data_IF_663192234397
#
_entry.id   IF_663192234397
#
_cell.length_a   1.000
_cell.length_b   1.000
_cell.length_c   1.000
_cell.angle_alpha   90.00
_cell.angle_beta   90.00
_cell.angle_gamma   90.00
#
_symmetry.space_group_name_H-M   'P 1'
#
loop_
_entity.id
_entity.type
_entity.pdbx_description
1 polymer ?
#
# COMPACT_ATOMS: atom_id res chain seq x y z
N UNK A 1 7.96 16.52 -7.90
CA UNK A 1 8.13 15.32 -8.44
C UNK A 1 9.44 14.55 -8.89
N UNK A 2 9.07 13.45 -9.10
CA UNK A 2 10.38 12.88 -9.43
C UNK A 2 10.18 12.70 -10.69
N UNK A 3 11.86 12.86 -11.79
CA UNK A 3 11.27 12.88 -13.57
C UNK A 3 11.37 11.51 -13.75
N UNK A 4 11.56 10.63 -13.03
CA UNK A 4 10.99 8.89 -13.14
C UNK A 4 9.45 8.73 -12.66
N UNK A 5 8.45 9.19 -12.41
CA UNK A 5 7.22 9.29 -11.78
C UNK A 5 6.62 8.52 -12.90
N UNK A 6 5.76 7.70 -13.19
CA UNK A 6 5.58 7.18 -14.51
C UNK A 6 6.00 7.00 -15.77
N UNK A 7 7.58 7.35 -15.90
CA UNK A 7 8.18 7.46 -16.81
C UNK A 7 8.73 5.31 -17.18
N UNK A 8 8.26 5.12 -18.42
CA UNK A 8 8.70 3.86 -19.17
C UNK A 8 10.36 4.01 -19.10
N UNK A 9 10.93 2.19 -19.32
CA UNK A 9 12.24 2.30 -19.21
C UNK A 9 12.49 2.14 -20.41
N UNK A 10 11.91 1.45 -21.56
CA UNK A 10 12.22 1.14 -22.59
C UNK A 10 10.21 1.08 -23.56
N UNK A 11 10.31 1.23 -24.78
CA UNK A 11 8.99 1.13 -25.35
C UNK A 11 8.48 -0.39 -24.83
N UNK A 12 8.94 -1.42 -24.37
CA UNK A 12 8.36 -2.43 -23.82
C UNK A 12 8.10 -2.90 -22.20
N UNK A 13 8.78 -1.41 -21.61
CA UNK A 13 9.16 -1.48 -20.28
C UNK A 13 8.16 -0.57 -19.30
N UNK A 14 6.89 -0.28 -19.55
CA UNK A 14 5.93 0.66 -18.61
C UNK A 14 6.50 0.86 -16.78
N UNK A 15 6.25 1.44 -16.50
CA UNK A 15 6.72 1.82 -15.27
C UNK A 15 5.55 1.13 -14.28
N UNK A 16 6.67 0.42 -12.93
CA UNK A 16 6.55 -0.78 -12.53
C UNK A 16 6.65 -0.29 -10.88
N UNK A 17 8.02 0.26 -10.48
CA UNK A 17 8.29 1.08 -9.24
C UNK A 17 8.15 2.27 -9.06
N UNK A 18 7.61 2.95 -10.44
CA UNK A 18 8.08 4.50 -10.59
C UNK A 18 6.50 5.13 -10.30
N UNK A 19 5.44 4.86 -9.19
CA UNK A 19 4.52 5.18 -8.96
C UNK A 19 3.15 4.20 -8.68
N UNK A 20 3.29 2.66 -8.91
CA UNK A 20 2.21 2.64 -7.87
C UNK A 20 2.44 2.20 -6.92
N UNK A 21 1.25 1.77 -5.96
CA UNK A 21 1.06 1.24 -4.90
C UNK A 21 1.49 -0.04 -4.51
N UNK A 22 2.14 -0.95 -3.76
CA UNK A 22 2.29 -1.82 -3.35
C UNK A 22 2.51 -2.44 -2.19
N UNK A 23 1.49 -3.00 -1.55
CA UNK A 23 1.30 -3.95 -0.33
C UNK A 23 2.30 -4.50 0.47
N UNK A 24 2.76 -4.73 -0.32
CA UNK A 24 4.28 -5.49 0.62
C UNK A 24 4.81 -4.47 1.60
N UNK A 25 5.42 -3.55 0.21
CA UNK A 25 6.07 -2.06 1.36
C UNK A 25 4.93 -1.35 2.11
N UNK A 26 3.67 -1.67 1.66
CA UNK A 26 2.69 -0.56 2.56
C UNK A 26 2.56 -1.33 4.28
N UNK A 27 2.78 -2.83 4.30
CA UNK A 27 3.14 -3.53 5.08
C UNK A 27 4.26 -3.17 6.03
N UNK A 28 5.20 -3.06 5.77
CA UNK A 28 6.30 -2.71 6.55
C UNK A 28 6.22 -1.36 6.96
N UNK A 29 5.79 -0.21 5.94
CA UNK A 29 6.16 1.45 6.32
C UNK A 29 4.18 1.46 7.66
N UNK A 30 3.13 0.52 7.57
CA UNK A 30 2.20 0.50 8.57
C UNK A 30 2.79 -0.06 9.98
N UNK A 31 3.33 -0.99 10.04
CA UNK A 31 4.24 -1.65 10.92
C UNK A 31 5.29 -0.91 11.62
N UNK A 32 5.93 -0.43 11.24
CA UNK A 32 7.23 0.73 11.63
C UNK A 32 6.15 1.62 12.12
N UNK A 33 5.21 2.37 11.45
CA UNK A 33 4.31 3.31 11.96
C UNK A 33 3.55 2.78 13.44
N UNK A 34 3.05 1.79 13.60
CA UNK A 34 2.61 1.33 14.78
C UNK A 34 3.52 1.12 15.55
N UNK A 35 5.03 0.48 15.50
CA UNK A 35 5.78 0.52 16.31
C UNK A 35 6.32 1.84 17.12
N UNK A 36 6.68 3.35 16.42
CA UNK A 36 6.75 4.04 16.38
C UNK A 36 5.64 4.84 17.48
N UNK A 37 4.59 4.56 17.68
CA UNK A 37 3.50 5.38 17.73
C UNK A 37 3.06 4.51 19.00
N UNK A 38 3.37 3.31 19.19
CA UNK A 38 2.55 2.67 20.29
C UNK A 38 3.91 1.75 21.31
N UNK A 39 4.71 1.63 20.60
CA UNK A 39 5.94 0.26 21.92
C UNK A 39 6.90 1.39 21.84
N UNK A 40 7.25 2.19 21.18
CA UNK A 40 8.87 2.77 21.85
C UNK A 40 7.94 4.56 21.81
N UNK A 41 8.71 4.72 22.77
CA UNK A 41 8.49 6.52 23.38
C UNK A 41 9.41 6.81 22.54
N UNK A 42 8.63 8.46 21.62
CA UNK A 42 9.81 8.95 21.26
C UNK A 42 9.13 10.56 20.86
N UNK A 43 9.67 11.51 20.37
CA UNK A 43 9.19 12.67 20.61
C UNK A 43 8.00 12.92 19.30
N UNK A 44 7.86 11.40 18.07
CA UNK A 44 7.30 12.00 17.10
C UNK A 44 5.95 10.46 17.04
N UNK A 45 6.37 9.67 18.28
CA UNK A 45 4.78 8.83 18.40
C UNK A 45 3.49 9.63 18.25
N UNK A 46 2.72 10.45 18.36
CA UNK A 46 1.89 11.32 17.77
C UNK A 46 1.72 11.33 16.32
N UNK A 47 2.73 11.27 15.79
CA UNK A 47 2.62 12.13 14.09
C UNK A 47 2.76 10.45 13.49
N UNK A 48 3.47 9.68 14.40
CA UNK A 48 3.71 8.06 13.65
C UNK A 48 2.40 7.78 13.95
N UNK A 49 1.34 8.07 14.77
CA UNK A 49 0.16 7.21 15.08
C UNK A 49 -1.18 7.83 13.96
N UNK A 50 -0.98 9.02 13.63
CA UNK A 50 -1.32 10.00 13.22
C UNK A 50 -1.17 9.18 11.56
N UNK A 51 -0.45 9.05 10.55
CA UNK A 51 0.03 8.78 9.68
C UNK A 51 -0.08 7.06 9.75
N UNK A 52 0.34 6.30 10.72
CA UNK A 52 -0.26 4.94 11.07
C UNK A 52 -1.89 4.85 10.57
N UNK A 53 -2.68 5.73 11.25
CA UNK A 53 -4.46 5.64 11.43
C UNK A 53 -5.13 5.79 10.01
N UNK A 54 -3.89 6.63 9.09
CA UNK A 54 -4.12 7.27 7.79
C UNK A 54 -4.06 6.30 6.78
N UNK A 55 -2.63 5.86 6.92
CA UNK A 55 -2.50 4.91 5.80
C UNK A 55 -3.11 3.68 5.49
N UNK A 56 -3.14 3.25 7.27
CA UNK A 56 -3.84 1.91 7.24
C UNK A 56 -5.46 1.94 6.69
N UNK A 57 -5.86 3.06 6.98
CA UNK A 57 -7.46 3.45 6.77
C UNK A 57 -7.66 3.48 5.41
N UNK A 58 -6.47 3.92 4.46
CA UNK A 58 -6.56 4.02 2.76
C UNK A 58 -6.13 2.94 2.38
N UNK A 59 -5.27 2.26 2.76
CA UNK A 59 -5.23 0.70 2.43
C UNK A 59 -6.35 -0.13 2.15
N UNK A 60 -6.92 -0.51 3.46
CA UNK A 60 -8.40 -1.23 3.68
C UNK A 60 -9.32 -0.39 2.47
N UNK A 61 -9.74 0.53 2.76
CA UNK A 61 -10.83 1.37 1.85
C UNK A 61 -10.62 0.70 0.23
N UNK A 62 -9.29 1.28 0.08
CA UNK A 62 -8.97 1.02 -1.58
C UNK A 62 -9.12 -0.46 -2.17
N UNK A 63 -8.73 -1.63 -0.96
CA UNK A 63 -8.45 -2.75 -1.22
C UNK A 63 -10.07 -3.73 -1.36
N UNK A 64 -10.65 -3.62 -0.62
CA UNK A 64 -12.05 -3.73 -0.52
C UNK A 64 -12.84 -3.15 -1.72
N UNK A 65 -12.59 -1.86 -1.67
CA UNK A 65 -13.40 -1.33 -3.22
C UNK A 65 -13.38 -1.85 -4.12
N UNK A 66 -11.73 -2.42 -4.72
CA UNK A 66 -11.20 -2.77 -5.75
C UNK A 66 -11.74 -4.34 -6.05
N UNK A 67 -11.86 -5.01 -4.92
CA UNK A 67 -11.93 -6.58 -4.58
C UNK A 67 -13.62 -6.46 -5.02
N UNK A 68 -14.42 -5.46 -4.38
CA UNK A 68 -15.84 -5.65 -4.44
C UNK A 68 -16.00 -5.22 -6.02
N UNK A 69 -15.01 -4.31 -6.39
CA UNK A 69 -15.86 -4.01 -8.16
C UNK A 69 -15.21 -5.23 -8.68
N UNK A 70 -14.30 -5.75 -8.79
CA UNK A 70 -13.50 -6.69 -9.64
C UNK A 70 -13.75 -8.35 -9.53
N UNK A 71 -13.54 -8.29 -7.94
CA UNK A 71 -13.93 -9.71 -7.20
C UNK A 71 -12.02 -10.35 -7.36
N UNK A 72 -11.14 -9.68 -7.45
CA UNK A 72 -10.23 -10.30 -7.13
C UNK A 72 -9.43 -8.98 -6.32
N UNK A 73 -8.28 -9.50 -5.72
CA UNK A 73 -6.69 -8.60 -5.30
C UNK A 73 -6.22 -8.29 -6.67
N UNK A 74 -5.42 -7.65 -6.14
CA UNK A 74 -4.60 -6.91 -7.70
C UNK A 74 -3.02 -6.57 -6.99
N UNK A 75 -1.91 -6.98 -8.16
CA UNK A 75 -0.27 -6.79 -8.18
C UNK A 75 -0.04 -5.53 -7.23
N UNK A 76 -0.47 -4.47 -8.17
CA UNK A 76 -0.37 -3.59 -7.87
C UNK A 76 -1.14 -2.26 -7.44
N UNK A 77 -1.46 -1.11 -7.02
CA UNK A 77 -2.84 0.17 -7.66
C UNK A 77 -2.28 0.92 -8.03
N UNK A 78 -3.06 1.65 -8.92
CA UNK A 78 -2.63 2.77 -9.35
C UNK A 78 -2.88 4.14 -8.10
N UNK A 79 -1.81 5.19 -8.17
CA UNK A 79 -1.47 6.21 -6.92
C UNK A 79 -2.80 6.91 -7.06
N UNK A 80 -3.15 7.42 -8.54
CA UNK A 80 -4.13 8.37 -8.70
C UNK A 80 -5.49 7.98 -8.44
N UNK A 81 -6.12 7.06 -9.08
CA UNK A 81 -7.38 6.30 -9.09
C UNK A 81 -7.91 5.43 -7.79
N UNK A 82 -6.72 4.55 -7.76
CA UNK A 82 -6.79 3.33 -6.96
C UNK A 82 -7.33 1.65 -7.39
N UNK A 83 -6.85 2.22 -8.69
CA UNK A 83 -7.65 1.10 -9.52
C UNK A 83 -6.45 0.03 -9.56
N UNK A 84 -7.03 -1.74 -9.58
CA UNK A 84 -6.17 -2.71 -9.42
C UNK A 84 -5.85 -2.82 -11.12
N UNK A 85 -4.14 -2.90 -10.65
CA UNK A 85 -2.91 -3.11 -11.90
C UNK A 85 -2.35 -3.88 -12.17
N UNK A 86 -1.68 -4.32 -13.29
CA UNK A 86 -0.61 -5.77 -13.47
C UNK A 86 -1.29 -6.89 -13.35
N UNK A 87 -0.97 -8.06 -12.36
CA UNK A 87 -1.43 -9.55 -12.74
C UNK A 87 -2.88 -9.57 -10.86
N UNK A 88 -3.51 -10.34 -12.15
CA UNK A 88 -4.67 -10.87 -11.15
C UNK A 88 -5.05 -12.26 -11.14
N UNK A 89 -5.74 -12.99 -10.41
CA UNK A 89 -6.00 -13.11 -9.08
C UNK A 89 -4.33 -12.70 -8.31
N UNK A 90 -3.77 -11.57 -7.55
CA UNK A 90 -2.94 -12.23 -7.06
C UNK A 90 -2.89 -11.85 -5.27
N UNK A 91 -3.38 -12.99 -4.98
CA UNK A 91 -3.37 -13.18 -3.20
C UNK A 91 -1.76 -13.68 -3.15
N UNK A 92 -0.95 -13.25 -3.42
CA UNK A 92 1.21 -13.32 -3.16
C UNK A 92 0.71 -11.92 -1.71
N UNK A 93 2.00 -11.12 -2.01
CA UNK A 93 1.86 -10.06 -1.01
C UNK A 93 0.61 -9.27 -0.85
N UNK A 94 -0.41 -8.98 -1.88
CA UNK A 94 -1.53 -8.30 -1.14
C UNK A 94 -2.34 -9.04 -0.35
N UNK A 95 -2.14 -10.05 -0.32
CA UNK A 95 -3.04 -10.64 1.54
C UNK A 95 -2.70 -10.25 2.40
N UNK A 96 -1.31 -9.30 2.55
CA UNK A 96 -0.94 -9.02 4.02
C UNK A 96 -1.81 -7.84 4.26
N UNK A 97 -2.53 -7.40 3.17
CA UNK A 97 -3.84 -6.71 4.06
C UNK A 97 -4.82 -7.04 5.01
N UNK A 98 -4.75 -8.71 4.94
CA UNK A 98 -5.49 -9.10 6.28
C UNK A 98 -4.86 -9.25 7.29
N UNK A 99 -3.42 -9.28 7.53
CA UNK A 99 -2.75 -8.92 8.80
C UNK A 99 -2.92 -7.36 8.90
N UNK A 100 -2.79 -6.52 8.38
CA UNK A 100 -3.27 -5.07 8.09
C UNK A 100 -4.51 -4.77 8.81
N UNK A 101 -6.00 -5.56 8.27
CA UNK A 101 -7.03 -5.35 8.92
C UNK A 101 -6.77 -5.64 10.16
N UNK A 102 -6.45 -6.90 10.57
CA UNK A 102 -6.31 -7.54 12.13
C UNK A 102 -5.20 -6.68 13.18
N UNK A 103 -4.55 -5.50 12.59
CA UNK A 103 -3.39 -5.59 13.30
C UNK A 103 -2.37 -5.93 13.43
N UNK A 104 -2.07 -7.24 13.00
CA UNK A 104 -0.77 -8.18 13.41
C UNK A 104 0.51 -7.97 12.70
N UNK A 105 1.11 -7.13 13.30
CA UNK A 105 2.65 -6.80 12.91
C UNK A 105 3.83 -7.45 13.56
#
# INVERSE_FOLDING_TARGET
SSSLYNSRNTEHDPPYWRGPIWININYLSVRALHHYAYVVPGPHAAEAARIYSKLRSNLIRNLLKEYARTGYLWEQYDDASGAGQGCRPFTGWSSLIVLIMGEKY
#
